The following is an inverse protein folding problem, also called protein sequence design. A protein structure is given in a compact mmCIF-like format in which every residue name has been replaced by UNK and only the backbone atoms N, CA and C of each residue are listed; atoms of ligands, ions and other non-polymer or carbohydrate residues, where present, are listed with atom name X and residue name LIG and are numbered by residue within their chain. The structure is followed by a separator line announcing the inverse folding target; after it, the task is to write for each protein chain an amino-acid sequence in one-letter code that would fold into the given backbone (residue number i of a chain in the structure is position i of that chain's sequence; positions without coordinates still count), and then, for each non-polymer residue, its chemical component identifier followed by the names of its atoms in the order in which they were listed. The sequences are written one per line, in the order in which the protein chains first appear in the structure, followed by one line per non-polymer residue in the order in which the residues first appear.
data_IF_057302036114
#
_entry.id   IF_057302036114
#
_cell.length_a   1.000
_cell.length_b   1.000
_cell.length_c   1.000
_cell.angle_alpha   90.00
_cell.angle_beta   90.00
_cell.angle_gamma   90.00
#
_symmetry.space_group_name_H-M   'P 1'
#
loop_
_entity.id
_entity.type
_entity.pdbx_description
1 polymer ?
#
# COMPACT_ATOMS: atom_id res chain seq x y z
N UNK A 1 -23.64 -1.30 -27.96
CA UNK A 1 -21.92 -1.60 -27.44
C UNK A 1 -22.17 -0.60 -26.35
N UNK A 2 -21.95 -1.07 -25.48
CA UNK A 2 -21.72 -0.36 -23.76
C UNK A 2 -20.02 0.52 -24.09
N UNK A 3 -20.17 1.70 -24.21
CA UNK A 3 -18.65 2.09 -24.02
C UNK A 3 -17.73 1.70 -22.88
N UNK A 4 -17.17 1.43 -22.73
CA UNK A 4 -16.25 0.51 -21.74
C UNK A 4 -15.67 1.92 -21.97
N UNK A 5 -15.72 2.28 -20.17
CA UNK A 5 -15.30 3.51 -19.54
C UNK A 5 -13.82 3.47 -19.11
N UNK A 6 -13.36 4.70 -19.86
CA UNK A 6 -11.80 4.37 -19.44
C UNK A 6 -11.23 4.67 -18.35
N UNK A 7 -10.33 3.83 -17.55
CA UNK A 7 -9.61 4.59 -15.94
C UNK A 7 -8.80 5.91 -16.63
N UNK A 8 -9.50 6.63 -16.53
CA UNK A 8 -9.45 8.10 -16.26
C UNK A 8 -8.86 8.56 -14.79
N UNK A 9 -8.61 10.12 -14.94
CA UNK A 9 -7.92 10.76 -14.10
C UNK A 9 -8.26 10.73 -12.64
N UNK A 10 -10.31 11.39 -13.00
CA UNK A 10 -11.32 11.28 -12.21
C UNK A 10 -11.47 10.34 -11.67
N UNK A 11 -11.47 9.08 -12.38
CA UNK A 11 -11.49 7.33 -11.59
C UNK A 11 -10.62 6.75 -10.28
N UNK A 12 -9.23 7.42 -11.16
CA UNK A 12 -7.87 7.41 -10.33
C UNK A 12 -7.94 8.19 -9.21
N UNK A 13 -8.63 8.92 -9.03
CA UNK A 13 -8.69 10.10 -7.69
C UNK A 13 -9.93 9.69 -6.91
N UNK A 14 -10.83 9.29 -7.36
CA UNK A 14 -11.74 8.67 -6.80
C UNK A 14 -11.45 6.96 -6.11
N UNK A 15 -10.92 6.21 -6.73
CA UNK A 15 -10.01 5.05 -6.25
C UNK A 15 -8.80 5.52 -4.92
N UNK A 16 -7.99 6.56 -5.21
CA UNK A 16 -7.52 6.81 -4.54
C UNK A 16 -8.09 7.29 -3.08
N UNK A 17 -9.21 7.90 -2.65
CA UNK A 17 -9.58 8.83 -1.90
C UNK A 17 -10.28 7.53 -1.39
N UNK A 18 -10.73 6.86 -1.80
CA UNK A 18 -11.17 5.37 -0.80
C UNK A 18 -10.56 4.48 -0.63
N UNK A 19 -9.55 3.95 -1.36
CA UNK A 19 -8.66 2.98 -1.04
C UNK A 19 -7.07 2.94 -0.10
N UNK A 20 -6.47 4.50 -0.14
CA UNK A 20 -5.46 4.91 0.54
C UNK A 20 -4.63 4.68 1.59
N UNK A 21 -6.05 4.26 2.65
CA UNK A 21 -6.11 4.48 4.08
C UNK A 21 -5.88 3.02 4.18
N UNK A 22 -6.67 2.13 3.63
CA UNK A 22 -6.84 0.86 3.99
C UNK A 22 -5.54 0.13 3.18
N UNK A 23 -5.23 0.68 2.24
CA UNK A 23 -4.28 0.10 1.43
C UNK A 23 -2.80 0.10 2.24
N UNK A 24 -2.44 2.09 2.54
CA UNK A 24 -1.66 1.89 3.47
C UNK A 24 -1.63 1.00 4.63
N UNK A 25 -2.92 0.57 5.49
CA UNK A 25 -2.91 -0.29 6.82
C UNK A 25 -2.18 -1.26 6.38
N UNK A 26 -2.53 -2.34 5.08
CA UNK A 26 -2.20 -3.20 4.69
C UNK A 26 -1.19 -3.64 4.46
N UNK A 27 -0.42 -2.77 3.71
CA UNK A 27 1.60 -2.63 3.30
C UNK A 27 2.18 -1.96 4.75
N UNK A 28 1.12 -1.31 5.58
CA UNK A 28 2.23 -1.22 7.00
C UNK A 28 2.10 -2.34 7.70
N UNK A 29 0.84 -3.62 8.24
CA UNK A 29 1.55 -4.64 8.05
C UNK A 29 2.48 -5.47 7.89
N UNK A 30 2.63 -5.29 6.37
CA UNK A 30 3.79 -6.03 6.06
C UNK A 30 5.21 -5.38 6.30
N UNK A 31 5.46 -4.19 6.22
CA UNK A 31 6.74 -3.56 6.46
C UNK A 31 7.05 -3.03 7.82
N UNK A 32 5.99 -2.90 8.13
CA UNK A 32 5.96 -1.85 9.41
C UNK A 32 7.03 -0.66 9.74
N UNK A 33 7.21 -0.55 8.64
CA UNK A 33 8.21 1.16 8.62
C UNK A 33 6.77 2.02 7.77
N UNK A 34 6.57 3.14 7.95
CA UNK A 34 5.71 3.91 7.94
C UNK A 34 6.03 4.55 6.70
N UNK A 35 7.37 4.97 6.74
CA UNK A 35 7.54 5.30 5.24
C UNK A 35 7.61 4.86 4.35
N UNK A 36 8.05 3.65 4.09
CA UNK A 36 8.24 2.25 2.77
C UNK A 36 6.64 2.05 2.71
N UNK A 37 6.26 2.29 3.79
CA UNK A 37 4.41 1.63 3.31
C UNK A 37 4.12 2.74 2.55
N UNK A 38 4.21 4.12 2.56
CA UNK A 38 3.71 5.35 2.34
C UNK A 38 4.06 5.47 0.70
N UNK A 39 5.43 5.25 0.18
CA UNK A 39 6.38 5.26 -0.74
C UNK A 39 5.87 3.74 -1.44
N UNK A 40 5.40 2.98 -1.02
CA UNK A 40 4.72 1.61 -1.50
C UNK A 40 3.44 1.99 -2.12
N UNK A 41 2.50 2.56 -1.33
CA UNK A 41 1.12 2.75 -1.74
C UNK A 41 1.76 4.03 -3.07
N UNK A 42 2.23 4.91 -2.86
CA UNK A 42 2.36 6.11 -4.02
C UNK A 42 2.86 5.46 -5.22
N UNK A 43 3.86 4.58 -5.39
CA UNK A 43 4.20 3.69 -6.15
C UNK A 43 2.84 3.05 -6.87
N UNK A 44 2.59 2.41 -6.10
CA UNK A 44 1.16 1.29 -6.37
C UNK A 44 0.19 2.02 -7.26
N UNK A 45 0.05 3.52 -6.89
CA UNK A 45 -0.85 4.11 -7.82
C UNK A 45 -0.51 4.47 -9.09
N UNK A 46 0.93 4.95 -8.88
CA UNK A 46 1.86 5.58 -10.01
C UNK A 46 1.82 4.08 -11.10
N UNK A 47 1.92 3.07 -10.90
CA UNK A 47 2.23 1.73 -11.65
C UNK A 47 0.98 1.72 -12.27
N UNK A 48 -0.19 1.78 -11.61
CA UNK A 48 -1.63 1.55 -11.89
C UNK A 48 -2.04 2.94 -12.79
N UNK A 49 -1.63 3.89 -12.74
CA UNK A 49 -1.72 4.97 -13.58
C UNK A 49 -0.93 4.89 -15.05
N UNK A 50 0.48 4.57 -14.86
CA UNK A 50 0.94 4.08 -16.03
C UNK A 50 0.37 2.89 -16.69
N UNK A 51 -0.21 2.02 -16.38
CA UNK A 51 -0.57 1.25 -17.06
C UNK A 51 -2.63 1.61 -17.65
N UNK A 52 -2.82 2.24 -17.00
CA UNK A 52 -4.64 3.21 -17.02
C UNK A 52 -5.21 2.67 -18.61
N UNK A 53 -4.27 2.54 -19.81
CA UNK A 53 -4.94 2.35 -20.85
C UNK A 53 -5.63 0.99 -20.92
N UNK A 54 -4.75 -0.41 -20.18
CA UNK A 54 -5.47 -1.43 -20.56
C UNK A 54 -6.21 -1.95 -19.17
N UNK A 55 -6.47 -0.70 -18.13
CA UNK A 55 -7.10 -1.12 -16.43
C UNK A 55 -8.26 -0.96 -16.83
N UNK A 56 -9.13 -1.60 -16.73
CA UNK A 56 -11.07 -1.49 -16.98
C UNK A 56 -11.30 -1.20 -15.07
N UNK A 57 -12.28 -0.31 -14.69
CA UNK A 57 -12.41 1.10 -14.10
C UNK A 57 -13.11 -0.30 -12.87
N UNK A 58 -13.26 -1.26 -13.32
CA UNK A 58 -13.95 -2.44 -12.17
C UNK A 58 -12.67 -3.19 -11.92
N UNK A 59 -11.79 -3.39 -12.29
CA UNK A 59 -10.57 -4.35 -11.80
C UNK A 59 -9.26 -3.18 -11.19
N UNK A 60 -9.57 -2.01 -11.45
CA UNK A 60 -8.53 -0.86 -10.61
C UNK A 60 -8.15 -0.89 -9.22
N UNK A 61 -9.22 -1.42 -8.30
CA UNK A 61 -9.05 -1.59 -6.98
C UNK A 61 -8.58 -3.00 -6.68
N UNK A 62 -8.86 -4.11 -6.91
CA UNK A 62 -8.04 -5.39 -6.91
C UNK A 62 -6.73 -5.33 -7.11
N UNK A 63 -6.76 -4.84 -8.62
CA UNK A 63 -4.88 -4.27 -8.96
C UNK A 63 -4.13 -3.46 -8.33
N UNK A 64 -4.60 -2.41 -8.07
CA UNK A 64 -3.59 -1.72 -7.11
C UNK A 64 -3.18 -3.00 -5.68
N UNK A 65 -4.14 -3.23 -4.96
CA UNK A 65 -3.95 -4.04 -4.65
C UNK A 65 -2.86 -5.00 -4.36
N UNK A 66 -2.80 -5.96 -5.60
CA UNK A 66 -1.93 -6.87 -5.90
C UNK A 66 -0.49 -5.84 -6.11
N UNK A 67 -0.67 -4.91 -6.96
CA UNK A 67 0.64 -3.90 -7.19
C UNK A 67 1.44 -3.97 -5.83
N UNK A 68 0.62 -3.14 -4.85
CA UNK A 68 1.45 -2.83 -3.41
C UNK A 68 1.94 -3.98 -2.79
N UNK A 69 1.32 -5.25 -2.78
CA UNK A 69 1.75 -5.97 -1.81
C UNK A 69 2.64 -6.86 -2.86
N UNK A 70 2.94 -6.69 -3.96
CA UNK A 70 4.55 -7.30 -4.81
C UNK A 70 5.53 -6.66 -4.41
N UNK A 71 5.16 -4.80 -4.27
CA UNK A 71 6.06 -3.95 -3.69
C UNK A 71 6.72 -4.09 -2.70
N UNK A 72 5.65 -4.84 -1.72
CA UNK A 72 5.90 -4.57 -0.30
C UNK A 72 6.62 -6.05 0.47
N UNK A 73 6.44 -7.17 -0.32
CA UNK A 73 6.97 -8.48 -0.40
C UNK A 73 8.32 -8.52 -1.22
N UNK A 74 8.79 -7.62 -2.17
CA UNK A 74 9.96 -7.55 -2.41
C UNK A 74 10.60 -6.71 -2.10
N UNK A 75 10.12 -5.64 -0.98
CA UNK A 75 10.80 -5.04 -0.31
C UNK A 75 11.19 -5.43 1.07
N UNK A 76 10.68 -6.25 1.79
CA UNK A 76 10.20 -7.04 2.40
C UNK A 76 11.83 -8.69 2.27
N UNK A 77 11.62 -8.81 1.34
CA UNK A 77 12.72 -9.67 0.71
C UNK A 77 13.84 -9.19 0.54
N UNK A 78 14.21 -7.86 0.06
CA UNK A 78 15.67 -7.45 -0.10
C UNK A 78 16.08 -6.95 1.52
N UNK A 79 15.16 -6.52 2.65
CA UNK A 79 15.51 -6.25 3.59
C UNK A 79 16.18 -7.18 4.60
N UNK A 80 15.36 -8.40 4.72
CA UNK A 80 15.51 -10.02 4.80
C UNK A 80 17.08 -10.39 4.16
N UNK A 81 17.22 -10.11 2.88
CA UNK A 81 18.65 -9.90 2.41
C UNK A 81 19.58 -9.86 2.87
N UNK A 82 19.82 -8.23 2.66
CA UNK A 82 20.35 -7.13 3.40
C UNK A 82 20.57 -7.80 5.02
N UNK A 83 20.06 -8.34 6.25
CA UNK A 83 20.40 -8.53 6.89
C UNK A 83 21.20 -9.57 6.87
N UNK A 84 20.90 -10.58 6.14
CA UNK A 84 21.49 -11.96 6.52
C UNK A 84 22.87 -11.58 5.81
N UNK A 85 23.07 -10.63 4.82
CA UNK A 85 24.72 -10.43 4.33
C UNK A 85 25.10 -9.27 5.20
N UNK A 86 24.64 -8.85 6.60
CA UNK A 86 25.33 -7.71 7.44
C UNK A 86 25.77 -6.69 6.52
N UNK A 87 24.66 -6.13 5.74
CA UNK A 87 24.61 -4.46 4.95
C UNK A 87 23.58 -3.37 5.75
N UNK A 88 23.21 -4.10 7.25
CA UNK A 88 22.17 -3.06 7.36
C UNK A 88 22.77 -2.15 8.30
N UNK A 89 22.76 -0.62 8.32
CA UNK A 89 23.04 0.06 9.09
C UNK A 89 21.01 0.34 10.15
N UNK A 90 20.82 -0.19 11.18
CA UNK A 90 19.62 -0.44 11.61
C UNK A 90 19.20 1.34 11.83
N UNK A 91 18.03 1.02 10.93
CA UNK A 91 17.08 1.68 10.83
C UNK A 91 16.12 1.19 11.43
N UNK A 92 15.21 2.68 12.96
CA UNK A 92 14.55 2.49 13.98
C UNK A 92 13.27 1.40 13.51
N UNK A 93 13.11 0.25 13.67
CA UNK A 93 11.63 -0.06 12.96
C UNK A 93 10.48 0.49 14.04
N UNK A 94 9.26 0.94 12.90
CA UNK A 94 8.49 2.22 14.32
C UNK A 94 7.98 0.91 15.14
N UNK A 95 8.35 1.33 16.15
CA UNK A 95 8.11 0.09 17.81
C UNK A 95 6.72 0.62 18.12
N UNK A 96 5.98 1.01 16.98
CA UNK A 96 4.49 1.40 17.94
C UNK A 96 3.59 0.00 17.65
N UNK A 97 4.18 -0.59 18.60
CA UNK A 97 3.22 -2.04 18.96
C UNK A 97 1.44 -1.61 18.74
N UNK A 98 1.05 -3.31 18.03
CA UNK A 98 -0.43 -2.61 17.71
C UNK A 98 -1.63 -2.87 18.83
N UNK A 99 -0.74 -3.83 19.76
CA UNK A 99 -1.45 -4.06 21.27
C UNK A 99 -2.04 -2.67 21.75
N UNK A 100 -1.07 -1.95 21.77
CA UNK A 100 -1.67 -0.26 22.34
C UNK A 100 -2.81 0.29 21.70
N UNK A 101 -2.95 0.09 20.12
CA UNK A 101 -4.30 0.74 18.84
C UNK A 101 -5.54 -0.24 18.94
N UNK A 102 -5.53 -0.86 20.01
CA UNK A 102 -6.94 -1.31 20.49
C UNK A 102 -7.65 -1.62 21.88
N UNK A 103 -6.71 -0.84 22.88
CA UNK A 103 -7.21 -0.62 24.55
C UNK A 103 -7.78 0.71 24.46
N UNK A 104 -8.49 1.38 23.43
CA UNK A 104 -8.92 3.01 24.07
C UNK A 104 -10.39 2.95 23.11
N UNK A 105 -11.75 2.04 23.16
CA UNK A 105 -12.92 2.69 23.01
C UNK A 105 -14.08 1.68 24.24
N UNK A 106 -13.67 2.18 25.82
CA UNK A 106 -14.92 2.05 26.53
C UNK A 106 -14.62 2.96 27.76
N UNK A 107 -14.83 3.87 27.07
CA UNK A 107 -15.34 5.27 28.41
C UNK A 107 -15.63 6.55 27.91
N UNK A 108 -16.65 6.22 27.51
CA UNK A 108 -17.47 8.09 28.04
C UNK A 108 -19.16 8.10 28.07
N UNK A 109 -19.61 7.80 29.15
CA UNK A 109 -20.80 7.80 29.48
C UNK A 109 -21.38 9.42 30.02
#
# INVERSE_FOLDING_TARGET
MTATDAFDRPALERLYAEVERPLFNVVYRWLWQRDDAAEVVQEAFLRLWAMRARVEPATARPLVYRIALNLAASRRRRAKVRRWVGLEAATPRDERHPERLMGGATEDA
#
